data_IF_264118724385
#
_entry.id   IF_264118724385
#
_cell.length_a   1.000
_cell.length_b   1.000
_cell.length_c   1.000
_cell.angle_alpha   90.00
_cell.angle_beta   90.00
_cell.angle_gamma   90.00
#
_symmetry.space_group_name_H-M   'P 1'
#
loop_
_entity.id
_entity.type
_entity.pdbx_description
1 polymer ?
#
# COMPACT_ATOMS: atom_id res chain seq x y z
N UNK A 1 -46.82 -3.16 -13.37
CA UNK A 1 -45.62 -2.50 -13.09
C UNK A 1 -45.12 -3.34 -11.83
N UNK A 2 -44.44 -4.71 -11.66
CA UNK A 2 -44.46 -5.06 -10.50
C UNK A 2 -42.51 -5.21 -10.67
N UNK A 3 -42.21 -5.13 -9.55
CA UNK A 3 -40.79 -4.94 -9.89
C UNK A 3 -40.20 -6.45 -8.32
N UNK A 4 -39.75 -7.12 -9.21
CA UNK A 4 -39.51 -8.48 -8.77
C UNK A 4 -38.06 -8.36 -7.67
N UNK A 5 -38.32 -8.57 -6.60
CA UNK A 5 -37.04 -8.66 -5.79
C UNK A 5 -36.41 -10.25 -5.67
N UNK A 6 -35.21 -10.23 -5.85
CA UNK A 6 -34.73 -11.34 -6.23
C UNK A 6 -32.63 -11.21 -5.57
N UNK A 7 -32.74 -11.31 -4.74
CA UNK A 7 -31.83 -11.86 -4.17
C UNK A 7 -30.41 -11.94 -4.00
N UNK A 8 -29.56 -11.02 -3.30
CA UNK A 8 -28.10 -11.71 -3.33
C UNK A 8 -27.49 -12.75 -3.17
N UNK A 9 -26.14 -13.59 -3.56
CA UNK A 9 -25.79 -14.03 -2.94
C UNK A 9 -24.52 -13.96 -2.32
N UNK A 10 -24.42 -14.62 -0.98
CA UNK A 10 -23.18 -14.35 -0.25
C UNK A 10 -21.98 -16.14 -0.57
N UNK A 11 -20.47 -15.40 -0.72
CA UNK A 11 -19.33 -15.90 -1.00
C UNK A 11 -19.34 -17.52 0.00
N UNK A 12 -19.86 -18.69 -0.68
CA UNK A 12 -20.09 -19.92 0.27
C UNK A 12 -18.35 -20.20 0.13
N UNK A 13 -18.18 -20.51 1.46
CA UNK A 13 -16.96 -21.45 1.97
C UNK A 13 -16.78 -22.71 1.26
N UNK A 14 -15.97 -23.41 0.52
CA UNK A 14 -15.88 -24.29 0.20
C UNK A 14 -14.13 -25.28 0.32
N UNK A 15 -14.17 -26.22 0.90
CA UNK A 15 -13.30 -26.64 1.78
C UNK A 15 -12.78 -27.80 1.47
N UNK A 16 -12.33 -28.48 0.36
CA UNK A 16 -12.32 -29.69 -0.17
C UNK A 16 -11.05 -29.62 -1.71
N UNK A 17 -10.09 -29.94 -2.17
CA UNK A 17 -9.82 -31.26 -2.12
C UNK A 17 -8.08 -31.34 -1.98
N UNK A 18 -7.09 -31.59 -1.59
CA UNK A 18 -6.02 -32.18 -1.17
C UNK A 18 -5.83 -33.21 -2.95
N UNK A 19 -4.58 -32.53 -3.55
CA UNK A 19 -3.55 -33.42 -4.55
C UNK A 19 -2.46 -33.81 -3.78
N UNK A 20 -2.51 -35.02 -3.71
CA UNK A 20 -0.96 -35.55 -3.14
C UNK A 20 -0.42 -35.73 -4.37
N UNK A 21 1.08 -34.91 -4.30
CA UNK A 21 1.91 -35.35 -5.45
C UNK A 21 3.44 -36.25 -4.28
N UNK A 22 3.38 -37.23 -4.37
CA UNK A 22 4.42 -37.64 -4.14
C UNK A 22 5.16 -38.16 -4.80
N UNK A 23 6.57 -37.50 -4.49
CA UNK A 23 7.88 -38.28 -5.50
C UNK A 23 8.69 -37.57 -4.75
N UNK A 24 9.90 -39.08 -4.15
CA UNK A 24 10.94 -38.82 -3.60
C UNK A 24 12.03 -38.58 -4.38
N UNK A 25 12.64 -37.45 -2.96
CA UNK A 25 14.06 -37.43 -3.82
C UNK A 25 14.91 -36.73 -2.80
N UNK A 26 16.31 -38.05 -1.90
CA UNK A 26 17.01 -37.71 -1.20
C UNK A 26 18.19 -36.28 -1.95
N UNK A 27 17.69 -35.46 -1.13
CA UNK A 27 18.90 -34.40 -1.19
C UNK A 27 18.62 -33.03 -0.31
N UNK A 28 19.45 -33.11 0.56
CA UNK A 28 19.26 -31.62 1.83
C UNK A 28 19.18 -30.21 0.78
N UNK A 29 18.02 -30.32 0.88
CA UNK A 29 17.54 -28.60 0.04
C UNK A 29 17.71 -27.71 1.06
N UNK A 30 17.92 -26.71 0.65
CA UNK A 30 18.39 -25.43 2.36
C UNK A 30 16.60 -25.07 1.85
N UNK A 31 16.28 -25.23 4.09
CA UNK A 31 14.87 -24.59 4.11
C UNK A 31 14.76 -23.12 3.54
N UNK A 32 13.48 -23.29 2.68
CA UNK A 32 13.48 -21.62 2.40
C UNK A 32 13.35 -20.67 3.73
N UNK A 33 13.68 -20.10 3.52
CA UNK A 33 14.09 -18.94 4.35
C UNK A 33 12.34 -18.26 4.08
N UNK A 34 12.19 -18.58 5.58
CA UNK A 34 10.58 -17.40 5.54
C UNK A 34 10.73 -16.58 5.49
N UNK A 35 10.19 -16.04 4.59
CA UNK A 35 10.71 -14.37 4.29
C UNK A 35 9.89 -13.86 5.60
N UNK A 36 10.27 -12.98 6.23
CA UNK A 36 9.73 -12.40 7.52
C UNK A 36 8.59 -11.43 6.58
N UNK A 37 6.94 -11.80 7.15
CA UNK A 37 5.81 -10.92 6.29
C UNK A 37 6.48 -9.36 6.45
N UNK A 38 6.90 -9.06 5.40
CA UNK A 38 7.11 -8.21 4.75
C UNK A 38 6.01 -7.28 4.77
N UNK A 39 5.81 -6.18 5.37
CA UNK A 39 4.28 -5.67 5.88
C UNK A 39 4.41 -4.37 4.81
N UNK A 40 3.26 -4.63 3.77
CA UNK A 40 3.54 -3.51 2.93
C UNK A 40 3.46 -2.41 3.36
N UNK A 41 3.84 -1.67 2.79
CA UNK A 41 4.38 0.20 3.05
C UNK A 41 2.49 0.60 3.35
N UNK A 42 2.32 1.05 4.38
CA UNK A 42 1.16 1.71 4.79
C UNK A 42 0.77 3.12 5.02
N UNK A 43 -0.51 3.69 5.11
CA UNK A 43 -0.53 5.50 5.27
C UNK A 43 -1.43 4.96 6.73
N UNK A 44 -0.26 5.63 7.69
CA UNK A 44 -1.14 6.51 9.12
C UNK A 44 -1.74 7.78 9.04
N UNK A 45 -2.57 7.45 9.30
CA UNK A 45 -3.49 8.98 9.58
C UNK A 45 -3.40 9.87 11.01
N UNK A 46 -2.94 10.93 10.60
CA UNK A 46 -2.62 12.17 12.14
C UNK A 46 -3.98 12.72 11.77
N UNK A 47 -3.61 13.77 12.54
CA UNK A 47 -4.26 14.74 12.70
C UNK A 47 -3.70 16.14 11.49
N UNK A 48 -4.66 16.17 10.71
CA UNK A 48 -4.90 16.73 9.43
C UNK A 48 -3.54 16.63 8.51
N UNK A 49 -2.58 15.36 8.31
CA UNK A 49 -1.37 14.58 8.33
C UNK A 49 -2.44 13.51 8.23
N UNK A 50 -0.91 12.94 6.94
CA UNK A 50 -0.91 11.46 6.85
C UNK A 50 0.50 11.35 6.45
N UNK A 51 0.93 10.46 6.95
CA UNK A 51 2.42 9.86 7.16
C UNK A 51 2.41 8.37 6.10
N UNK A 52 3.09 8.43 5.12
CA UNK A 52 3.43 7.02 4.02
C UNK A 52 4.62 6.38 5.12
N UNK A 53 4.42 5.13 5.26
CA UNK A 53 5.35 4.41 6.45
C UNK A 53 5.85 2.93 5.41
N UNK A 54 7.55 2.89 5.76
CA UNK A 54 7.66 1.65 5.75
C UNK A 54 7.17 0.00 6.56
N UNK A 55 7.98 -0.78 6.56
CA UNK A 55 7.41 -1.86 7.25
C UNK A 55 8.32 -1.68 8.76
N UNK A 56 9.64 -1.07 8.55
CA UNK A 56 10.30 -0.67 9.30
C UNK A 56 9.97 0.44 10.35
N UNK A 57 8.93 1.23 10.29
CA UNK A 57 8.30 2.33 10.85
C UNK A 57 8.98 3.95 10.82
N UNK A 58 9.91 3.62 9.44
CA UNK A 58 10.88 4.72 8.99
C UNK A 58 9.46 5.76 7.99
N UNK A 59 9.51 6.88 8.35
CA UNK A 59 8.56 7.83 7.96
C UNK A 59 9.08 8.23 6.05
N UNK A 60 8.39 7.34 5.01
CA UNK A 60 9.20 7.30 3.72
C UNK A 60 8.61 9.09 3.07
N UNK A 61 6.99 9.18 3.72
CA UNK A 61 6.49 10.46 3.11
C UNK A 61 5.61 10.84 4.17
N UNK A 62 4.86 12.19 3.48
CA UNK A 62 3.54 13.16 4.62
C UNK A 62 2.85 13.47 3.50
N UNK A 63 1.61 13.82 3.63
CA UNK A 63 0.73 14.65 3.22
C UNK A 63 -0.36 15.25 4.50
N UNK A 64 -0.02 16.74 4.20
CA UNK A 64 -0.50 17.65 5.40
C UNK A 64 -1.29 18.94 4.74
N UNK A 65 -2.68 18.64 5.06
CA UNK A 65 -3.78 19.64 4.91
C UNK A 65 -3.28 21.35 5.17
N UNK A 66 -3.55 22.26 4.29
CA UNK A 66 -2.95 23.27 4.34
C UNK A 66 -3.56 24.05 5.52
N UNK A 67 -2.88 24.89 6.30
CA UNK A 67 -3.39 25.79 7.27
C UNK A 67 -5.23 26.06 7.92
N UNK A 68 -5.50 26.26 8.91
CA UNK A 68 -6.45 27.10 8.97
C UNK A 68 -6.53 28.20 9.03
N UNK A 69 -7.46 28.76 7.37
CA UNK A 69 -7.25 30.23 7.03
C UNK A 69 -6.89 30.34 5.96
N UNK A 70 -5.91 29.64 5.84
CA UNK A 70 -5.24 29.72 4.55
C UNK A 70 -5.84 29.39 2.73
N UNK A 71 -6.22 30.07 1.80
CA UNK A 71 -6.54 30.14 0.89
C UNK A 71 -5.54 29.58 -0.39
N UNK A 72 -5.70 29.28 -0.96
CA UNK A 72 -6.62 27.98 -1.65
C UNK A 72 -6.69 26.69 -0.24
N UNK A 73 -7.24 26.33 -0.33
CA UNK A 73 -7.33 25.14 0.78
C UNK A 73 -6.85 24.16 -0.05
N UNK A 74 -5.68 23.20 -0.11
CA UNK A 74 -4.81 22.50 -0.64
C UNK A 74 -3.75 21.77 0.09
N UNK A 75 -3.69 20.53 -0.20
CA UNK A 75 -2.56 19.45 0.57
C UNK A 75 -1.59 19.14 0.02
N UNK A 76 -0.48 19.75 0.97
CA UNK A 76 0.93 19.63 0.84
C UNK A 76 1.26 18.53 0.87
N UNK A 77 2.23 17.95 0.17
CA UNK A 77 3.36 16.73 0.08
C UNK A 77 4.67 16.87 -0.10
N UNK A 78 5.05 15.83 0.79
CA UNK A 78 6.84 15.49 1.04
C UNK A 78 7.24 13.82 0.95
N UNK A 79 8.27 14.02 0.02
CA UNK A 79 8.76 12.68 -0.13
C UNK A 79 9.87 12.59 -0.26
N UNK A 80 11.04 12.09 0.51
CA UNK A 80 12.45 12.30 -0.17
C UNK A 80 12.66 13.89 0.18
N UNK A 81 13.44 14.31 -1.13
CA UNK A 81 13.78 15.56 -1.58
C UNK A 81 12.58 16.42 -2.14
N UNK A 82 11.57 16.10 -2.65
CA UNK A 82 10.33 16.49 -3.22
C UNK A 82 9.49 16.61 -2.76
N UNK A 83 8.96 17.92 -2.77
CA UNK A 83 7.77 18.07 -2.26
C UNK A 83 6.54 19.13 -3.14
N UNK A 84 5.59 19.66 -3.15
CA UNK A 84 4.31 19.90 -3.78
C UNK A 84 3.67 19.95 -2.95
N UNK A 85 2.61 20.57 -4.02
CA UNK A 85 0.95 20.86 -3.34
C UNK A 85 -0.29 20.57 -4.25
N UNK A 86 -1.28 19.74 -4.15
CA UNK A 86 -2.72 19.01 -4.78
C UNK A 86 -3.83 19.48 -4.01
N UNK A 87 -4.40 20.04 -4.69
CA UNK A 87 -5.66 20.06 -4.50
C UNK A 87 -6.73 19.06 -3.91
N UNK A 88 -6.26 17.59 -3.78
CA UNK A 88 -6.96 16.31 -3.50
C UNK A 88 -6.20 15.70 -2.90
N UNK A 89 -6.53 15.00 -1.58
CA UNK A 89 -5.76 14.18 -0.50
C UNK A 89 -5.13 12.95 -1.53
N UNK A 90 -5.91 12.47 -2.51
CA UNK A 90 -5.83 11.23 -3.28
C UNK A 90 -4.86 11.47 -3.95
N UNK A 91 -4.60 13.07 -4.54
CA UNK A 91 -3.99 13.25 -6.31
C UNK A 91 -2.44 13.21 -4.99
N UNK A 92 -2.34 13.99 -4.01
CA UNK A 92 -1.46 14.04 -2.98
C UNK A 92 -0.66 12.75 -2.16
N UNK A 93 -1.02 11.65 -2.21
CA UNK A 93 -1.04 10.74 -1.67
C UNK A 93 -0.17 10.12 -3.26
N UNK A 94 -1.17 10.14 -3.89
CA UNK A 94 -0.48 9.15 -5.35
C UNK A 94 0.88 9.77 -5.64
N UNK A 95 0.99 11.20 -5.50
CA UNK A 95 2.48 11.60 -5.65
C UNK A 95 3.65 11.28 -4.61
N UNK A 96 3.38 11.06 -3.36
CA UNK A 96 4.50 10.55 -2.50
C UNK A 96 4.78 8.88 -2.65
N UNK A 97 3.35 8.02 -3.24
CA UNK A 97 3.70 6.79 -3.23
C UNK A 97 4.23 6.49 -4.78
N UNK A 98 4.16 7.45 -5.97
CA UNK A 98 4.94 7.57 -7.16
C UNK A 98 6.74 7.99 -6.60
N UNK A 99 6.76 9.27 -6.20
CA UNK A 99 7.97 9.41 -5.83
C UNK A 99 9.08 8.26 -5.24
N UNK A 100 8.28 7.67 -4.26
CA UNK A 100 8.12 7.05 -3.40
C UNK A 100 8.89 5.69 -4.49
N UNK A 101 7.69 5.23 -4.96
CA UNK A 101 8.29 4.32 -5.98
C UNK A 101 9.29 4.37 -7.01
N UNK A 102 9.39 5.04 -7.67
CA UNK A 102 10.51 5.95 -8.34
C UNK A 102 11.82 5.85 -7.26
N UNK A 103 12.02 6.38 -6.15
CA UNK A 103 13.41 6.03 -5.55
C UNK A 103 13.57 4.88 -4.92
N UNK A 104 12.72 4.08 -5.24
CA UNK A 104 12.94 2.39 -4.67
C UNK A 104 13.33 1.92 -6.04
N UNK A 105 12.81 2.32 -6.86
CA UNK A 105 13.71 1.72 -8.59
C UNK A 105 14.73 2.54 -8.54
N UNK A 106 15.14 3.48 -7.94
CA UNK A 106 16.45 3.99 -8.15
C UNK A 106 17.72 3.12 -9.02
N UNK A 107 17.58 2.80 -10.31
CA UNK A 107 18.32 2.10 -11.22
C UNK A 107 19.61 1.76 -10.36
N UNK A 108 19.77 0.74 -10.47
CA UNK A 108 21.39 0.48 -10.44
C UNK A 108 22.21 1.25 -11.30
N UNK A 109 22.95 1.68 -11.74
CA UNK A 109 23.62 2.61 -12.07
C UNK A 109 24.74 1.77 -12.27
N UNK A 110 25.21 1.48 -13.07
CA UNK A 110 26.56 -0.13 -12.77
C UNK A 110 26.36 -0.89 -12.60
#
# INVERSE_FOLDING_TARGET
>A
MQLDFTRAPLPGTDRARRLTSTTSATGSAPKPRRRKKEVAPHWERGYRSHFYRNERGDKLGEVRLSERGELPVVYHWAAGNYSGAEGSLAHARARVEETIGFGMRQLSLF
#
